data_IF_263308295862
#
_entry.id   IF_263308295862
#
_cell.length_a   1.000
_cell.length_b   1.000
_cell.length_c   1.000
_cell.angle_alpha   90.00
_cell.angle_beta   90.00
_cell.angle_gamma   90.00
#
_symmetry.space_group_name_H-M   'P 1'
#
loop_
_entity.id
_entity.type
_entity.pdbx_description
1 polymer ?
#
# COMPACT_ATOMS: atom_id res chain seq x y z
N UNK A 1 1.71 -26.51 -74.76
CA UNK A 1 0.98 -25.72 -73.36
C UNK A 1 2.50 -26.52 -72.00
N UNK A 2 3.15 -25.55 -71.94
CA UNK A 2 3.95 -25.82 -70.90
C UNK A 2 3.44 -25.23 -69.45
N UNK A 3 3.16 -25.86 -68.84
CA UNK A 3 3.28 -26.00 -67.00
C UNK A 3 4.28 -25.17 -66.25
N UNK A 4 4.44 -23.82 -66.77
CA UNK A 4 5.14 -23.25 -65.66
C UNK A 4 4.57 -23.19 -63.77
N UNK A 5 5.63 -24.48 -63.28
CA UNK A 5 5.15 -24.75 -61.67
C UNK A 5 6.09 -23.68 -61.62
N UNK A 6 5.31 -23.22 -60.42
CA UNK A 6 5.78 -21.68 -59.39
C UNK A 6 6.06 -22.85 -58.51
N UNK A 7 7.41 -22.88 -58.64
CA UNK A 7 8.41 -23.25 -56.93
C UNK A 7 8.35 -22.48 -56.02
N UNK A 8 7.72 -23.40 -55.03
CA UNK A 8 7.58 -22.40 -53.68
C UNK A 8 8.83 -21.79 -53.09
N UNK A 9 8.17 -20.60 -52.50
CA UNK A 9 8.97 -19.58 -51.86
C UNK A 9 9.86 -20.41 -50.61
N UNK A 10 11.02 -20.27 -50.71
CA UNK A 10 11.56 -20.64 -49.50
C UNK A 10 11.19 -20.30 -47.85
N UNK A 11 10.83 -21.15 -47.28
CA UNK A 11 10.33 -20.33 -45.68
C UNK A 11 10.99 -19.33 -45.47
N UNK A 12 10.83 -18.20 -45.07
CA UNK A 12 11.38 -17.24 -44.21
C UNK A 12 12.06 -17.55 -42.88
N UNK A 13 13.36 -17.06 -42.69
CA UNK A 13 14.02 -17.81 -41.91
C UNK A 13 13.49 -16.44 -40.56
N UNK A 14 12.86 -17.60 -39.06
CA UNK A 14 12.69 -17.04 -38.12
C UNK A 14 13.50 -15.75 -37.80
N UNK A 15 13.13 -14.30 -38.05
CA UNK A 15 13.62 -13.39 -37.46
C UNK A 15 13.95 -13.57 -35.80
N UNK A 16 15.52 -13.25 -35.94
CA UNK A 16 15.82 -13.54 -34.39
C UNK A 16 15.00 -12.13 -33.54
N UNK A 17 14.31 -12.56 -32.06
CA UNK A 17 13.75 -11.60 -31.45
C UNK A 17 14.29 -10.58 -31.02
N UNK A 18 13.98 -9.47 -31.34
CA UNK A 18 14.66 -8.10 -30.92
C UNK A 18 14.53 -7.72 -29.64
N UNK A 19 15.89 -7.68 -29.02
CA UNK A 19 15.54 -6.88 -27.50
C UNK A 19 14.91 -6.20 -27.55
N UNK A 20 13.83 -6.31 -26.48
CA UNK A 20 13.07 -4.72 -26.30
C UNK A 20 13.59 -3.50 -26.10
N UNK A 21 13.46 -1.92 -26.25
CA UNK A 21 14.22 -1.04 -26.39
C UNK A 21 14.32 -0.60 -24.81
N UNK A 22 13.27 -1.02 -24.07
CA UNK A 22 13.31 -0.95 -22.05
C UNK A 22 14.57 -1.77 -21.94
N UNK A 23 14.64 -3.05 -22.09
CA UNK A 23 15.34 -3.82 -21.58
C UNK A 23 16.74 -3.63 -21.67
N UNK A 24 17.42 -2.85 -23.08
CA UNK A 24 18.25 -2.49 -23.22
C UNK A 24 18.96 -1.68 -22.79
N UNK A 25 18.56 -0.65 -22.07
CA UNK A 25 18.59 0.66 -20.82
C UNK A 25 19.25 -0.36 -19.24
N UNK A 26 20.06 0.33 -19.09
CA UNK A 26 20.71 0.32 -17.49
C UNK A 26 19.45 0.28 -16.41
N UNK A 27 19.34 -0.63 -15.45
CA UNK A 27 18.91 -0.87 -14.54
C UNK A 27 18.06 0.04 -13.66
N UNK A 28 18.96 1.80 -13.87
CA UNK A 28 18.60 2.82 -13.01
C UNK A 28 17.87 3.62 -13.66
N UNK A 29 17.75 3.69 -15.17
CA UNK A 29 16.79 4.05 -16.05
C UNK A 29 15.79 3.54 -16.45
N UNK A 30 15.74 1.68 -16.41
CA UNK A 30 14.08 1.54 -16.12
C UNK A 30 13.98 1.81 -15.03
N UNK A 31 14.60 1.68 -13.35
CA UNK A 31 14.01 2.14 -12.43
C UNK A 31 12.95 3.57 -12.17
N UNK A 32 13.74 4.46 -13.08
CA UNK A 32 13.03 5.73 -13.17
C UNK A 32 11.89 5.43 -13.96
N UNK A 33 11.91 5.19 -15.02
CA UNK A 33 10.81 4.87 -15.92
C UNK A 33 9.27 4.42 -15.08
N UNK A 34 10.01 2.81 -14.28
CA UNK A 34 9.20 2.57 -13.09
C UNK A 34 8.30 3.29 -12.09
N UNK A 35 9.18 4.06 -11.61
CA UNK A 35 9.02 5.61 -10.60
C UNK A 35 7.71 6.13 -11.32
N UNK A 36 7.96 6.53 -12.69
CA UNK A 36 6.97 7.41 -12.97
C UNK A 36 5.73 6.82 -13.07
N UNK A 37 5.34 5.56 -13.66
CA UNK A 37 4.16 4.85 -14.11
C UNK A 37 3.89 4.10 -12.60
N UNK A 38 4.83 3.81 -12.24
CA UNK A 38 4.44 3.21 -10.50
C UNK A 38 3.90 3.41 -9.51
N UNK A 39 4.37 4.80 -9.24
CA UNK A 39 4.53 5.79 -7.90
C UNK A 39 3.46 6.71 -8.00
N UNK A 40 3.26 7.51 -7.00
CA UNK A 40 1.87 8.25 -6.41
C UNK A 40 2.48 8.99 -5.36
N UNK A 41 2.36 9.90 -5.13
CA UNK A 41 2.12 11.20 -4.25
C UNK A 41 1.24 11.17 -2.63
N UNK A 42 0.15 10.80 -2.98
CA UNK A 42 -0.69 10.67 -2.75
C UNK A 42 -1.09 8.98 -2.23
N UNK A 43 -1.39 8.84 -0.78
CA UNK A 43 -2.54 7.25 -0.35
C UNK A 43 -3.23 6.92 -1.60
N UNK A 44 -2.64 5.66 -1.79
CA UNK A 44 -3.53 4.52 -2.74
C UNK A 44 -4.47 4.31 -2.27
N UNK A 45 -5.60 4.77 -2.26
CA UNK A 45 -6.93 4.44 -2.17
C UNK A 45 -7.36 3.43 -2.44
N UNK A 46 -7.89 2.04 -1.53
CA UNK A 46 -8.21 1.18 -2.37
C UNK A 46 -9.91 1.20 -2.66
N UNK A 47 -10.22 1.02 -3.54
CA UNK A 47 -11.45 1.18 -3.97
C UNK A 47 -12.53 1.01 -3.30
N UNK A 48 -12.83 0.14 -2.25
CA UNK A 48 -13.62 0.00 -1.05
C UNK A 48 -13.73 0.73 0.07
N UNK A 49 -13.07 1.60 0.16
CA UNK A 49 -12.97 2.22 1.71
C UNK A 49 -13.77 3.36 1.85
N UNK A 50 -14.93 3.26 2.14
CA UNK A 50 -15.98 3.98 2.30
C UNK A 50 -16.71 5.42 1.18
N UNK A 51 -16.88 5.61 0.80
CA UNK A 51 -17.62 6.67 -0.32
C UNK A 51 -18.55 7.43 0.81
N UNK A 52 -18.25 8.28 1.53
CA UNK A 52 -18.88 9.25 2.26
C UNK A 52 -18.36 10.55 1.87
N UNK A 53 -17.39 10.69 0.84
CA UNK A 53 -17.27 11.89 -0.37
C UNK A 53 -17.05 12.00 -1.53
N UNK A 54 -18.01 12.66 -2.47
CA UNK A 54 -17.22 11.84 -3.80
C UNK A 54 -15.88 12.16 -4.30
N UNK A 55 -15.11 11.01 -4.45
CA UNK A 55 -13.63 11.14 -5.01
C UNK A 55 -13.67 12.16 -5.91
N UNK A 56 -12.85 13.24 -5.65
CA UNK A 56 -12.17 14.27 -6.95
C UNK A 56 -11.56 13.13 -7.75
N UNK A 57 -11.66 12.52 -8.93
CA UNK A 57 -10.86 11.46 -9.23
C UNK A 57 -9.99 11.91 -9.43
N UNK A 58 -9.09 12.52 -8.83
CA UNK A 58 -7.48 12.23 -9.30
C UNK A 58 -7.41 11.05 -10.18
N UNK A 59 -7.39 11.02 -11.32
CA UNK A 59 -7.19 9.82 -11.96
C UNK A 59 -5.69 8.93 -10.84
N UNK A 60 -5.66 8.36 -10.47
CA UNK A 60 -4.56 7.40 -10.25
C UNK A 60 -4.22 6.99 -11.42
N UNK A 61 -2.91 8.03 -11.74
CA UNK A 61 -1.72 7.63 -12.95
C UNK A 61 -1.19 6.78 -12.83
N UNK A 62 -1.45 5.69 -12.13
CA UNK A 62 -0.91 4.41 -11.89
C UNK A 62 -1.12 3.57 -13.12
N UNK A 63 0.47 3.09 -14.11
CA UNK A 63 0.24 2.15 -14.83
C UNK A 63 0.47 0.92 -14.68
N UNK A 64 -0.31 0.09 -13.57
CA UNK A 64 0.69 -1.24 -13.12
C UNK A 64 0.37 -2.51 -14.50
N UNK A 65 -0.39 -2.56 -15.68
CA UNK A 65 -0.30 -3.37 -16.67
C UNK A 65 1.11 -3.29 -17.15
N UNK A 66 2.29 -2.55 -16.88
CA UNK A 66 3.59 -2.74 -17.70
C UNK A 66 4.39 -4.25 -16.73
N UNK A 67 3.84 -4.08 -15.33
CA UNK A 67 4.02 -4.99 -15.19
C UNK A 67 3.72 -6.82 -15.39
N UNK A 68 2.79 -6.73 -16.55
CA UNK A 68 2.26 -8.10 -16.89
C UNK A 68 2.58 -7.85 -18.53
N UNK A 69 4.07 -7.24 -18.76
CA UNK A 69 4.55 -7.27 -20.07
C UNK A 69 5.62 -8.64 -19.81
N UNK A 70 6.32 -8.40 -19.00
CA UNK A 70 7.56 -9.58 -18.66
C UNK A 70 7.61 -9.94 -17.16
N UNK A 71 8.25 -11.32 -17.19
CA UNK A 71 8.84 -11.60 -15.71
C UNK A 71 9.83 -10.53 -14.85
N UNK A 72 11.00 -10.29 -16.19
CA UNK A 72 12.00 -9.01 -15.61
C UNK A 72 11.12 -7.88 -14.95
N UNK A 73 10.35 -6.87 -16.23
CA UNK A 73 9.52 -5.96 -15.31
C UNK A 73 8.48 -5.89 -14.61
N UNK A 74 7.97 -7.55 -14.12
CA UNK A 74 7.39 -7.33 -13.31
C UNK A 74 8.41 -7.58 -11.83
N UNK A 75 9.25 -8.39 -11.84
CA UNK A 75 10.47 -8.57 -10.82
C UNK A 75 11.03 -7.23 -10.20
N UNK A 76 11.46 -5.99 -10.98
CA UNK A 76 11.64 -5.61 -11.00
C UNK A 76 10.50 -3.99 -10.49
N UNK A 77 9.54 -3.82 -10.85
CA UNK A 77 8.41 -2.43 -10.79
C UNK A 77 7.72 -3.19 -9.72
N UNK A 78 7.78 -4.52 -9.09
CA UNK A 78 6.54 -4.91 -8.45
C UNK A 78 7.53 -4.44 -6.56
N UNK A 79 8.45 -4.41 -6.52
CA UNK A 79 9.26 -3.95 -5.33
C UNK A 79 9.22 -2.21 -5.59
N UNK A 80 9.06 -1.37 -6.37
CA UNK A 80 8.97 -0.45 -6.55
C UNK A 80 7.33 -0.07 -6.28
N UNK A 81 6.32 -0.83 -7.00
CA UNK A 81 4.63 -0.20 -6.59
C UNK A 81 4.55 -0.20 -5.07
N UNK A 82 4.54 -2.00 -4.73
CA UNK A 82 4.62 -1.75 -3.41
C UNK A 82 5.12 -1.38 -2.16
N UNK A 83 6.51 -1.23 -2.26
CA UNK A 83 7.32 -0.13 -1.48
C UNK A 83 7.86 1.11 -1.33
N UNK A 84 7.28 1.86 -2.53
CA UNK A 84 7.87 3.09 -2.45
C UNK A 84 6.30 3.76 -2.57
N UNK A 85 5.03 3.17 -1.92
CA UNK A 85 3.80 3.72 -2.42
C UNK A 85 2.90 3.25 -1.07
N UNK A 86 2.55 4.41 -0.85
CA UNK A 86 1.72 4.36 0.46
C UNK A 86 0.37 4.25 0.09
N UNK A 87 -0.25 2.46 0.63
CA UNK A 87 -1.81 2.22 0.82
C UNK A 87 -2.54 2.48 1.71
N UNK A 88 -3.96 2.83 1.32
CA UNK A 88 -4.79 2.95 2.66
C UNK A 88 -5.41 1.58 2.88
N UNK A 89 -5.14 1.38 4.10
CA UNK A 89 -5.94 0.16 4.84
C UNK A 89 -7.17 0.44 5.26
N UNK A 90 -7.86 -0.31 4.56
CA UNK A 90 -9.72 -0.75 5.31
C UNK A 90 -9.66 -0.35 6.87
N UNK A 91 -10.38 0.19 7.28
CA UNK A 91 -10.88 0.42 8.70
C UNK A 91 -11.00 -1.08 9.26
N UNK A 92 -12.17 -1.85 8.59
CA UNK A 92 -12.61 -2.99 9.11
C UNK A 92 -11.54 -3.75 9.24
N UNK A 93 -10.79 -4.44 7.55
CA UNK A 93 -10.01 -5.10 7.51
C UNK A 93 -8.83 -5.43 7.03
N UNK A 94 -7.89 -4.20 7.86
CA UNK A 94 -6.77 -3.42 7.94
C UNK A 94 -6.45 -3.62 5.93
N UNK A 95 -5.68 -5.03 5.84
CA UNK A 95 -4.63 -4.89 4.30
C UNK A 95 -5.15 -6.08 3.57
N UNK A 96 -5.96 -6.91 4.50
CA UNK A 96 -7.20 -8.09 3.89
C UNK A 96 -7.60 -7.08 2.50
N UNK A 97 -7.69 -5.95 2.30
CA UNK A 97 -8.49 -5.37 1.07
C UNK A 97 -7.46 -4.77 0.40
N UNK A 98 -6.25 -4.59 0.19
CA UNK A 98 -5.26 -4.13 -0.50
C UNK A 98 -5.10 -4.56 -1.69
N UNK A 99 -5.35 -6.31 -1.67
CA UNK A 99 -4.93 -6.84 -3.09
C UNK A 99 -6.28 -7.27 -3.36
N UNK A 100 -7.26 -6.06 -3.71
CA UNK A 100 -8.30 -6.13 -4.01
C UNK A 100 -8.80 -4.98 -4.49
N UNK A 101 -7.91 -4.95 -5.55
CA UNK A 101 -7.30 -3.59 -6.47
C UNK A 101 -8.27 -3.37 -7.44
N UNK A 102 -8.26 -4.87 -8.07
CA UNK A 102 -9.44 -5.55 -9.10
C UNK A 102 -10.57 -6.50 -8.41
N UNK A 103 -11.73 -6.62 -8.10
CA UNK A 103 -12.57 -7.64 -7.56
C UNK A 103 -12.49 -8.67 -8.81
N UNK A 104 -11.90 -8.38 -10.41
CA UNK A 104 -12.11 -9.78 -11.25
C UNK A 104 -10.99 -10.44 -10.86
N UNK A 105 -9.62 -9.87 -10.20
CA UNK A 105 -8.35 -10.05 -10.39
C UNK A 105 -7.59 -9.45 -9.04
N UNK A 106 -8.04 -10.35 -7.90
CA UNK A 106 -7.76 -10.02 -6.49
C UNK A 106 -6.35 -10.54 -6.51
N UNK A 107 -4.83 -10.18 -6.43
CA UNK A 107 -3.42 -10.46 -6.33
C UNK A 107 -3.68 -10.45 -5.24
N UNK A 108 -4.05 -11.62 -4.39
CA UNK A 108 -3.53 -12.03 -2.67
C UNK A 108 -2.07 -12.72 -3.00
N UNK A 109 -1.03 -11.81 -3.87
CA UNK A 109 0.23 -12.80 -3.27
C UNK A 109 0.64 -12.80 -1.94
N UNK A 110 1.23 -13.57 -0.77
CA UNK A 110 1.99 -13.55 0.32
C UNK A 110 2.94 -12.13 0.05
N UNK A 111 4.03 -12.18 -1.02
CA UNK A 111 4.94 -11.55 -1.79
C UNK A 111 4.43 -10.03 -1.39
N UNK A 112 3.02 -9.90 -1.88
CA UNK A 112 2.80 -8.55 -2.23
C UNK A 112 2.38 -7.72 -0.94
N UNK A 113 2.19 -8.82 0.24
CA UNK A 113 1.92 -8.12 1.81
C UNK A 113 3.23 -7.67 2.44
N UNK A 114 4.46 -8.80 1.76
CA UNK A 114 6.02 -8.37 2.40
C UNK A 114 6.30 -7.41 1.90
N UNK A 115 5.78 -6.40 0.54
CA UNK A 115 6.38 -5.55 0.36
C UNK A 115 6.10 -4.36 0.29
N UNK A 116 4.40 -4.29 0.78
CA UNK A 116 4.39 -2.91 1.50
C UNK A 116 4.60 -2.80 2.95
N UNK A 117 5.23 -1.26 3.04
CA UNK A 117 5.98 -0.99 4.11
C UNK A 117 5.37 0.21 4.56
N UNK A 118 4.49 1.07 3.73
CA UNK A 118 4.04 2.43 3.57
C UNK A 118 2.22 2.29 3.40
N UNK A 119 1.61 2.42 5.22
CA UNK A 119 0.49 2.39 5.08
C UNK A 119 -0.41 3.93 5.47
N UNK A 120 -1.81 3.75 5.18
CA UNK A 120 -2.79 5.11 6.04
C UNK A 120 -3.73 4.52 6.05
N UNK A 121 -4.05 4.48 7.41
CA UNK A 121 -5.22 4.37 7.81
C UNK A 121 -6.23 5.11 8.50
N UNK A 122 -7.49 5.20 8.18
CA UNK A 122 -8.76 5.71 8.91
C UNK A 122 -9.47 4.86 9.96
N UNK A 123 -9.08 6.09 11.03
CA UNK A 123 -9.67 4.79 12.01
C UNK A 123 -11.21 5.58 12.62
N UNK A 124 -12.09 5.16 12.65
CA UNK A 124 -13.73 5.75 13.75
C UNK A 124 -13.47 5.36 14.68
N UNK A 125 -13.24 6.56 15.84
CA UNK A 125 -13.95 6.54 17.22
C UNK A 125 -15.22 5.52 17.42
N UNK A 126 -16.39 6.05 16.55
CA UNK A 126 -17.55 5.69 16.73
C UNK A 126 -17.86 4.22 16.42
N UNK A 127 -17.16 3.13 15.75
CA UNK A 127 -17.07 2.29 15.59
C UNK A 127 -16.63 1.02 15.91
N UNK A 128 -17.44 -0.15 16.16
CA UNK A 128 -16.49 -1.37 16.68
C UNK A 128 -15.43 -1.79 15.56
N UNK A 129 -13.80 -2.25 16.20
CA UNK A 129 -12.89 -2.48 15.27
C UNK A 129 -13.10 -4.35 15.53
N UNK A 130 -13.53 -4.75 14.24
CA UNK A 130 -13.58 -6.26 13.29
C UNK A 130 -12.33 -6.87 14.09
N UNK A 131 -10.95 -6.44 14.12
CA UNK A 131 -9.99 -6.88 13.93
C UNK A 131 -9.22 -6.89 15.58
N UNK A 132 -8.02 -7.96 15.39
CA UNK A 132 -8.14 -7.85 16.97
C UNK A 132 -6.63 -7.12 17.31
N UNK A 133 -6.32 -7.03 18.49
CA UNK A 133 -5.12 -5.94 18.67
C UNK A 133 -3.47 -6.97 18.09
N UNK A 134 -3.29 -8.40 17.95
CA UNK A 134 -2.73 -9.44 17.45
C UNK A 134 -2.43 -9.12 15.80
N UNK A 135 -3.97 -8.84 15.36
CA UNK A 135 -4.34 -8.46 13.95
C UNK A 135 -3.43 -7.15 13.72
N UNK A 136 -3.76 -6.05 13.97
CA UNK A 136 -2.94 -4.67 13.89
C UNK A 136 -1.57 -5.28 14.26
N UNK A 137 -0.76 -5.70 15.37
CA UNK A 137 0.64 -5.73 15.01
C UNK A 137 1.19 -6.33 14.07
N UNK A 138 0.35 -7.54 13.85
CA UNK A 138 1.17 -8.56 12.69
C UNK A 138 0.92 -7.69 11.33
N UNK A 139 -0.06 -6.69 11.11
CA UNK A 139 0.09 -6.41 9.68
C UNK A 139 0.92 -4.60 9.99
N UNK A 140 1.38 -3.91 11.04
CA UNK A 140 2.04 -3.12 10.58
C UNK A 140 3.39 -2.59 11.69
N UNK A 141 3.98 -4.23 12.68
CA UNK A 141 4.99 -3.98 13.03
C UNK A 141 5.69 -3.51 12.24
N UNK A 142 7.00 -3.04 12.22
CA UNK A 142 8.02 -2.75 11.64
C UNK A 142 7.79 -2.05 10.28
N UNK A 143 6.88 -1.58 9.92
CA UNK A 143 6.47 -0.49 8.91
C UNK A 143 7.39 0.84 8.83
N UNK A 144 7.55 0.96 7.65
CA UNK A 144 8.48 2.25 7.31
C UNK A 144 7.96 3.28 6.93
N UNK A 145 6.25 3.26 7.03
CA UNK A 145 5.42 4.19 7.75
C UNK A 145 4.02 3.93 7.85
N UNK A 146 3.48 4.42 9.21
CA UNK A 146 2.03 4.31 9.38
C UNK A 146 1.21 5.67 9.69
N UNK A 147 0.71 5.99 8.95
CA UNK A 147 -0.29 7.19 9.46
C UNK A 147 -1.61 6.86 9.38
N UNK A 148 -2.12 7.43 10.79
CA UNK A 148 -3.42 6.78 11.39
C UNK A 148 -4.16 8.12 11.51
N UNK A 149 -5.05 8.33 10.51
CA UNK A 149 -5.96 9.60 10.03
C UNK A 149 -7.52 8.82 11.48
N UNK A 150 -7.71 9.60 12.74
CA UNK A 150 -8.35 9.11 13.48
C UNK A 150 -9.61 10.40 13.26
N UNK A 151 -10.98 10.24 12.78
CA UNK A 151 -12.07 10.85 12.81
C UNK A 151 -13.13 9.88 13.96
N UNK A 152 -14.24 11.64 13.72
CA UNK A 152 -15.09 11.04 14.92
C UNK A 152 -16.61 11.91 13.85
N UNK A 153 -17.84 11.52 14.22
CA UNK A 153 -18.82 12.27 13.87
C UNK A 153 -19.43 13.37 14.56
N UNK A 154 -19.14 12.94 15.86
CA UNK A 154 -19.82 14.19 16.96
C UNK A 154 -18.66 14.29 18.06
N UNK A 155 -18.06 15.54 18.63
CA UNK A 155 -17.59 15.36 19.77
C UNK A 155 -17.64 14.82 20.88
N UNK A 156 -17.27 13.98 21.52
CA UNK A 156 -17.43 13.77 22.89
C UNK A 156 -18.28 12.17 23.09
N UNK A 157 -17.98 11.63 21.47
CA UNK A 157 -18.48 10.57 21.45
C UNK A 157 -17.99 9.19 21.05
N UNK A 158 -17.98 7.81 21.51
CA UNK A 158 -16.50 7.20 21.18
C UNK A 158 -15.29 7.30 22.04
N UNK A 159 -15.21 5.93 22.62
CA UNK A 159 -13.43 5.53 23.48
C UNK A 159 -12.54 5.54 22.53
N UNK A 160 -11.44 5.57 23.22
CA UNK A 160 -9.93 4.97 22.95
C UNK A 160 -9.98 3.50 22.34
N UNK A 161 -10.66 3.05 22.48
CA UNK A 161 -10.51 1.39 22.67
C UNK A 161 -10.37 0.66 20.78
N UNK A 162 -11.13 1.73 20.32
CA UNK A 162 -10.63 1.32 18.60
C UNK A 162 -8.96 1.71 18.24
N UNK A 163 -8.36 2.75 19.03
CA UNK A 163 -7.07 2.51 19.22
C UNK A 163 -6.27 2.05 19.96
N UNK A 164 -6.57 1.01 20.58
CA UNK A 164 -6.27 -0.08 21.62
C UNK A 164 -4.98 -0.78 20.67
N UNK A 165 -5.73 -1.44 19.61
CA UNK A 165 -4.78 -2.09 18.77
C UNK A 165 -3.73 -1.87 17.86
N UNK A 166 -3.55 0.07 17.98
CA UNK A 166 -2.50 0.21 17.47
C UNK A 166 -0.83 0.86 18.45
N UNK A 167 -1.53 0.39 20.02
CA UNK A 167 -0.62 0.50 21.01
C UNK A 167 0.21 -0.75 21.12
N UNK A 168 -0.25 -1.69 20.48
CA UNK A 168 0.71 -2.86 20.44
C UNK A 168 1.70 -2.53 19.00
N UNK A 169 1.51 -1.88 18.35
CA UNK A 169 2.62 -1.70 16.98
C UNK A 169 3.54 -1.02 17.53
N UNK A 170 5.16 -1.45 16.89
CA UNK A 170 6.47 -1.33 17.30
C UNK A 170 7.22 -1.34 16.31
N UNK A 171 8.04 -0.46 16.26
CA UNK A 171 9.15 -0.78 15.41
C UNK A 171 8.78 0.34 13.76
N UNK A 172 8.00 0.64 14.37
CA UNK A 172 7.84 2.17 12.77
C UNK A 172 8.90 2.88 12.22
N UNK A 173 8.73 3.45 11.48
CA UNK A 173 10.21 4.15 11.57
C UNK A 173 9.64 5.75 11.17
N UNK A 174 8.75 5.77 10.93
CA UNK A 174 8.07 7.06 10.46
C UNK A 174 6.28 6.91 10.98
N UNK A 175 6.11 6.66 12.37
CA UNK A 175 4.79 6.80 12.67
C UNK A 175 3.72 8.24 12.76
N UNK A 176 2.73 8.60 12.24
CA UNK A 176 1.72 9.87 12.44
C UNK A 176 0.58 9.84 12.63
N UNK A 177 -0.12 10.26 14.00
CA UNK A 177 -1.20 10.38 13.80
C UNK A 177 -2.05 11.63 14.12
N UNK A 178 -3.34 11.82 13.05
CA UNK A 178 -3.72 12.99 13.14
C UNK A 178 -5.24 12.70 13.47
N UNK A 179 -5.75 14.05 13.07
CA UNK A 179 -7.52 14.20 12.75
C UNK A 179 -7.91 14.63 13.83
N UNK A 180 -9.20 14.45 14.66
CA UNK A 180 -9.80 14.44 15.73
C UNK A 180 -9.45 13.63 17.19
N UNK A 181 -8.30 13.93 17.12
CA UNK A 181 -7.59 13.30 18.37
C UNK A 181 -7.17 14.47 19.12
N UNK A 182 -6.70 14.96 20.31
CA UNK A 182 -5.78 15.73 21.22
C UNK A 182 -4.30 15.21 20.75
N UNK A 183 -3.83 16.16 21.02
CA UNK A 183 -2.20 16.34 20.17
C UNK A 183 -1.42 15.74 20.84
N UNK A 184 -1.08 15.67 22.29
CA UNK A 184 -0.33 14.71 23.69
C UNK A 184 -0.86 13.20 23.27
N UNK A 185 -1.97 13.15 23.17
CA UNK A 185 -2.78 11.55 22.74
C UNK A 185 -2.26 11.32 21.67
N UNK A 186 -2.39 11.96 20.36
CA UNK A 186 -1.25 11.45 19.07
C UNK A 186 -0.19 11.27 19.02
N UNK A 187 0.69 12.35 19.59
CA UNK A 187 2.04 12.27 20.08
C UNK A 187 2.71 11.31 20.98
N UNK A 188 1.73 10.94 22.01
CA UNK A 188 2.11 9.68 22.83
C UNK A 188 2.06 8.85 21.74
N UNK A 189 1.07 8.08 21.26
CA UNK A 189 0.68 6.79 20.16
C UNK A 189 2.15 7.07 19.43
N UNK A 190 1.98 7.83 18.39
CA UNK A 190 2.88 8.41 17.85
C UNK A 190 4.61 7.55 18.48
N UNK A 191 5.31 7.78 19.35
CA UNK A 191 6.01 7.75 20.45
C UNK A 191 5.99 6.20 20.64
N UNK A 192 4.94 5.24 20.96
CA UNK A 192 4.94 4.09 21.52
C UNK A 192 5.09 3.00 19.62
N UNK A 193 4.16 3.62 18.83
CA UNK A 193 4.91 2.85 17.04
C UNK A 193 5.97 3.28 17.29
N UNK A 194 6.61 4.05 17.09
CA UNK A 194 8.46 3.87 16.87
C UNK A 194 9.16 3.34 17.93
N UNK A 195 9.00 3.30 19.20
CA UNK A 195 9.54 2.92 20.12
C UNK A 195 9.64 0.89 19.83
N UNK A 196 10.57 0.55 21.00
CA UNK A 196 10.78 -0.79 21.11
C UNK A 196 10.21 -1.24 22.15
N UNK A 197 9.54 -2.68 22.46
CA UNK A 197 9.33 -3.70 23.06
C UNK A 197 9.65 -3.46 24.63
N UNK A 198 9.44 -2.41 25.08
CA UNK A 198 9.89 -1.90 26.86
C UNK A 198 10.36 -0.67 26.64
N UNK A 199 10.20 0.55 26.03
CA UNK A 199 10.23 1.83 26.21
C UNK A 199 8.71 2.07 25.93
N UNK A 200 8.00 1.66 27.01
CA UNK A 200 6.78 2.52 27.69
C UNK A 200 7.26 3.73 28.39
N UNK A 201 8.24 4.99 27.98
CA UNK A 201 8.25 5.72 28.65
C UNK A 201 6.91 6.39 29.30
N UNK A 202 6.90 6.32 31.14
CA UNK A 202 6.60 7.25 32.16
C UNK A 202 5.94 7.73 32.05
N UNK A 203 5.11 8.50 30.61
CA UNK A 203 3.45 9.21 30.80
C UNK A 203 2.49 8.52 30.97
N UNK A 204 2.67 7.42 31.53
CA UNK A 204 1.25 6.40 30.88
C UNK A 204 -0.06 6.93 31.43
N UNK A 205 0.12 7.96 32.61
CA UNK A 205 -1.23 8.45 32.89
C UNK A 205 -1.99 9.67 32.62
N UNK A 206 -1.43 10.69 32.11
CA UNK A 206 -1.72 12.26 31.93
C UNK A 206 -2.64 12.23 30.69
N UNK A 207 -2.29 11.31 29.61
CA UNK A 207 -2.84 11.66 28.35
C UNK A 207 -3.91 10.27 27.65
N UNK A 208 -3.93 9.95 28.53
CA UNK A 208 -5.21 8.51 28.41
C UNK A 208 -6.17 8.79 29.18
N UNK A 209 -6.34 9.81 30.13
CA UNK A 209 -7.63 9.72 31.29
C UNK A 209 -8.26 11.38 31.47
N UNK A 210 -8.21 11.64 30.10
CA UNK A 210 -9.30 13.18 30.19
C UNK A 210 -10.23 12.88 28.68
#
# INVERSE_FOLDING_TARGET
>A
MATDRLTPLPPTPPIPPTPSPLLSLPAELRNQIYRLLLTHTTPILTRNTYQLAPPTPTPLLLSPNILLACKRTHAEGLSILYGENTFQAHPSYLTALLFALDPARSVSSALCRELVRRFHVRVRLDCDTFYSREDVKRVFDGADELCVEVFRASWGVGGLEALEGYRGVRGVRRARVCGSLEEGTARWLEGCMQGDEGEDGVDEERGWVR
#
